data_IF_452416928392
#
_entry.id   IF_452416928392
#
_cell.length_a   1.000
_cell.length_b   1.000
_cell.length_c   1.000
_cell.angle_alpha   90.00
_cell.angle_beta   90.00
_cell.angle_gamma   90.00
#
_symmetry.space_group_name_H-M   'P 1'
#
loop_
_entity.id
_entity.type
_entity.pdbx_description
1 polymer ?
#
# COMPACT_ATOMS: atom_id res chain seq x y z
N UNK A 1 76.78 -27.21 -5.04
CA UNK A 1 77.02 -25.86 -3.79
C UNK A 1 75.63 -25.55 -3.86
N UNK A 2 74.79 -25.77 -3.21
CA UNK A 2 74.99 -24.71 -2.02
C UNK A 2 74.42 -23.45 -2.11
N UNK A 3 73.41 -22.80 -1.46
CA UNK A 3 72.27 -22.32 -0.23
C UNK A 3 71.46 -21.97 -0.78
N UNK A 4 70.17 -22.37 0.06
CA UNK A 4 68.87 -22.10 -0.10
C UNK A 4 68.98 -20.01 0.90
N UNK A 5 67.99 -19.29 0.68
CA UNK A 5 67.81 -18.55 2.07
C UNK A 5 66.16 -18.39 1.53
N UNK A 6 65.45 -18.71 2.12
CA UNK A 6 64.25 -18.37 2.92
C UNK A 6 64.74 -17.62 4.12
N UNK A 7 63.76 -16.02 3.83
CA UNK A 7 63.39 -15.62 5.58
C UNK A 7 62.36 -14.65 4.95
N UNK A 8 60.72 -14.77 5.60
CA UNK A 8 59.92 -14.47 5.49
C UNK A 8 60.22 -13.16 6.72
N UNK A 9 59.07 -12.19 5.90
CA UNK A 9 58.27 -11.59 7.15
C UNK A 9 57.53 -10.68 5.99
N UNK A 10 55.93 -10.83 6.07
CA UNK A 10 55.23 -10.30 7.11
C UNK A 10 55.06 -8.53 6.42
N UNK A 11 54.34 -8.37 5.58
CA UNK A 11 52.80 -8.17 6.10
C UNK A 11 51.79 -7.92 5.08
N UNK A 12 50.97 -8.85 5.15
CA UNK A 12 49.38 -8.94 4.23
C UNK A 12 48.94 -7.62 3.98
N UNK A 13 49.10 -7.64 2.64
CA UNK A 13 48.25 -6.69 1.58
C UNK A 13 46.64 -6.73 2.04
N UNK A 14 46.26 -6.41 2.97
CA UNK A 14 44.52 -6.57 3.44
C UNK A 14 44.23 -5.77 2.21
N UNK A 15 43.81 -6.21 1.27
CA UNK A 15 43.08 -5.24 0.19
C UNK A 15 41.68 -5.20 1.15
N UNK A 16 41.44 -4.23 0.94
CA UNK A 16 39.86 -3.63 1.64
C UNK A 16 38.73 -4.42 0.53
N UNK A 17 38.34 -5.68 1.08
CA UNK A 17 37.13 -5.97 1.13
C UNK A 17 36.21 -5.44 1.93
N UNK A 18 35.95 -4.14 1.62
CA UNK A 18 34.29 -3.49 2.07
C UNK A 18 33.89 -4.56 1.05
N UNK A 19 33.17 -5.57 2.33
CA UNK A 19 31.87 -5.84 2.06
C UNK A 19 30.46 -4.90 2.26
N UNK A 20 30.80 -4.25 0.39
CA UNK A 20 29.96 -3.69 0.22
C UNK A 20 28.48 -5.01 0.62
N UNK A 21 27.47 -4.53 1.50
CA UNK A 21 26.12 -5.07 1.51
C UNK A 21 25.76 -4.61 0.50
N UNK A 22 25.84 -4.93 -0.94
CA UNK A 22 24.45 -4.37 -1.45
C UNK A 22 23.26 -4.78 -0.90
N UNK A 23 22.97 -4.33 -0.09
CA UNK A 23 21.23 -3.58 0.54
C UNK A 23 21.05 -3.46 -0.89
N UNK A 24 20.11 -4.09 -1.33
CA UNK A 24 19.43 -3.64 -2.50
C UNK A 24 18.09 -2.81 -2.02
N UNK A 25 18.61 -1.44 -2.74
CA UNK A 25 17.80 -0.42 -2.32
C UNK A 25 16.22 -1.03 -2.32
N UNK A 26 15.65 -1.71 -1.72
CA UNK A 26 14.11 -1.83 -1.51
C UNK A 26 14.13 -1.03 -0.39
N UNK A 27 14.41 0.50 -0.35
CA UNK A 27 14.05 1.25 0.53
C UNK A 27 12.45 1.11 0.41
N UNK A 28 11.99 0.86 1.62
CA UNK A 28 10.52 -0.13 2.10
C UNK A 28 9.19 0.23 0.51
N UNK A 29 9.19 -0.48 -0.43
CA UNK A 29 8.23 -0.78 -1.68
C UNK A 29 6.97 0.05 -1.16
N UNK A 30 6.34 -0.30 0.13
CA UNK A 30 4.99 0.22 0.38
C UNK A 30 5.34 1.77 0.86
N UNK A 31 6.05 1.52 2.19
CA UNK A 31 6.67 3.30 2.47
C UNK A 31 6.63 4.29 1.44
N UNK A 32 7.63 3.93 0.33
CA UNK A 32 8.03 4.40 -0.53
C UNK A 32 6.81 5.62 -1.75
N UNK A 33 5.69 4.34 -1.82
CA UNK A 33 4.40 4.67 -2.50
C UNK A 33 3.53 5.90 -1.79
N UNK A 34 3.17 6.07 -0.57
CA UNK A 34 2.74 6.57 0.18
C UNK A 34 2.61 8.06 0.22
N UNK A 35 3.49 8.93 -0.20
CA UNK A 35 3.44 10.08 -0.85
C UNK A 35 2.17 10.52 -2.30
N UNK A 36 2.49 9.87 -3.23
CA UNK A 36 1.85 9.71 -4.42
C UNK A 36 0.72 8.94 -4.27
N UNK A 37 0.14 8.19 -3.49
CA UNK A 37 -1.32 7.60 -2.89
C UNK A 37 -1.80 9.13 -2.12
N UNK A 38 -0.96 9.64 -1.24
CA UNK A 38 -1.62 10.44 -0.80
C UNK A 38 -2.29 11.37 -1.53
N UNK A 39 -1.12 11.95 -2.15
CA UNK A 39 -0.77 12.89 -3.58
C UNK A 39 -2.09 12.92 -4.28
N UNK A 40 -2.77 11.62 -4.84
CA UNK A 40 -4.25 11.34 -5.83
C UNK A 40 -5.06 11.76 -5.38
N UNK A 41 -5.01 10.95 -3.84
CA UNK A 41 -6.21 10.77 -2.89
C UNK A 41 -6.80 12.28 -2.66
N UNK A 42 -5.92 13.35 -2.25
CA UNK A 42 -5.98 15.06 -1.96
C UNK A 42 -6.30 15.22 -3.50
N UNK A 43 -6.05 15.12 -4.46
CA UNK A 43 -6.09 15.23 -5.51
C UNK A 43 -7.83 15.23 -6.00
N UNK A 44 -8.22 13.83 -5.96
CA UNK A 44 -9.58 13.27 -5.76
C UNK A 44 -10.93 14.34 -4.45
N UNK A 45 -9.95 14.62 -3.91
CA UNK A 45 -10.99 15.39 -2.76
C UNK A 45 -10.81 16.80 -3.32
N UNK A 46 -9.90 17.73 -3.47
CA UNK A 46 -9.66 18.93 -4.48
C UNK A 46 -10.34 18.93 -5.48
N UNK A 47 -11.01 17.98 -6.65
CA UNK A 47 -11.58 17.88 -7.64
C UNK A 47 -13.23 18.19 -7.25
N UNK A 48 -13.54 17.32 -5.76
CA UNK A 48 -15.15 17.38 -5.47
C UNK A 48 -15.35 15.52 -5.97
N UNK A 49 -14.34 14.93 -6.65
CA UNK A 49 -14.62 13.84 -6.18
C UNK A 49 -15.11 12.81 -4.81
N UNK A 50 -14.71 13.05 -3.42
CA UNK A 50 -14.93 12.55 -2.63
C UNK A 50 -14.76 14.25 -1.35
N UNK A 51 -16.10 14.16 -0.38
CA UNK A 51 -15.31 15.08 0.67
C UNK A 51 -14.21 15.09 1.39
N UNK A 52 -13.72 13.54 2.14
CA UNK A 52 -12.59 13.20 2.28
C UNK A 52 -12.03 11.82 2.02
N UNK A 53 -10.67 11.60 2.42
CA UNK A 53 -10.75 9.92 2.99
C UNK A 53 -9.87 9.54 4.10
N UNK A 54 -9.44 8.62 3.73
CA UNK A 54 -8.72 7.58 5.05
C UNK A 54 -8.13 6.80 4.38
N UNK A 55 -6.51 6.07 4.87
CA UNK A 55 -6.06 5.31 4.09
C UNK A 55 -5.36 4.67 5.36
N UNK A 56 -5.69 3.21 6.22
CA UNK A 56 -4.59 2.34 7.03
C UNK A 56 -4.24 1.12 6.55
N UNK A 57 -2.73 0.90 7.33
CA UNK A 57 -3.14 -0.46 7.56
C UNK A 57 -4.37 -1.46 7.68
N UNK A 58 -4.02 -2.80 7.40
CA UNK A 58 -5.54 -3.34 8.09
C UNK A 58 -5.06 -3.52 9.66
N UNK A 59 -3.55 -3.99 9.96
CA UNK A 59 -3.55 -4.90 10.97
C UNK A 59 -2.96 -3.34 12.27
N UNK A 60 -2.89 -2.40 11.87
CA UNK A 60 -2.91 -1.30 12.70
C UNK A 60 -4.85 -0.57 12.90
N UNK A 61 -4.80 -0.82 14.45
CA UNK A 61 -6.11 -0.47 14.90
C UNK A 61 -6.06 1.18 15.62
N UNK A 62 -4.67 1.75 15.36
CA UNK A 62 -4.07 3.18 15.73
C UNK A 62 -3.91 4.50 15.02
N UNK A 63 -5.44 5.28 15.27
CA UNK A 63 -5.27 6.67 14.07
C UNK A 63 -4.25 7.00 14.26
N UNK A 64 -3.57 7.33 14.52
CA UNK A 64 -2.19 8.31 14.51
C UNK A 64 -0.72 7.65 13.65
N UNK A 65 -0.67 6.20 13.83
CA UNK A 65 0.53 5.83 13.47
C UNK A 65 0.61 6.36 12.04
N UNK A 66 2.16 5.91 11.45
CA UNK A 66 2.20 6.15 9.73
C UNK A 66 1.21 4.99 9.33
N UNK A 67 0.56 5.34 7.84
CA UNK A 67 -0.34 4.36 7.11
C UNK A 67 0.45 3.21 6.84
N UNK A 68 1.63 3.14 6.43
CA UNK A 68 2.83 1.61 6.61
C UNK A 68 4.01 2.23 7.26
N UNK A 69 4.83 0.89 7.73
CA UNK A 69 5.92 1.08 8.43
C UNK A 69 7.12 0.24 7.72
N UNK A 70 8.48 -0.20 8.51
CA UNK A 70 9.10 -0.65 7.86
C UNK A 70 8.56 -2.52 8.08
N UNK A 71 8.04 -2.77 9.18
CA UNK A 71 7.04 -4.01 9.31
C UNK A 71 6.02 -4.49 8.37
N UNK A 72 5.30 -3.52 7.77
CA UNK A 72 4.29 -4.08 6.58
C UNK A 72 5.73 -4.04 5.09
N UNK A 73 6.43 -3.42 5.33
CA UNK A 73 7.16 -3.93 4.00
C UNK A 73 8.23 -5.04 4.48
N UNK A 74 8.98 -5.40 5.36
CA UNK A 74 9.30 -6.80 5.47
C UNK A 74 8.05 -7.82 5.28
N UNK A 75 6.80 -7.97 5.79
CA UNK A 75 6.16 -8.74 5.84
C UNK A 75 5.46 -8.76 4.61
N UNK A 76 5.12 -7.75 3.92
CA UNK A 76 5.54 -7.94 1.81
C UNK A 76 6.13 -8.66 1.60
N UNK A 77 7.77 -8.58 1.74
CA UNK A 77 8.81 -9.35 1.34
C UNK A 77 8.70 -10.95 2.15
N UNK A 78 8.55 -11.01 3.18
CA UNK A 78 8.42 -12.44 3.43
C UNK A 78 7.16 -13.41 3.48
N UNK A 79 5.86 -12.57 3.82
CA UNK A 79 4.85 -13.54 3.98
C UNK A 79 4.40 -13.38 2.00
N UNK A 80 4.52 -12.44 1.32
CA UNK A 80 4.17 -11.73 -0.18
C UNK A 80 2.60 -10.91 -0.33
N UNK A 81 2.40 -10.75 1.15
CA UNK A 81 0.86 -10.10 1.01
C UNK A 81 0.81 -9.36 2.29
N UNK A 82 0.47 -8.04 1.69
CA UNK A 82 0.17 -6.66 2.80
C UNK A 82 -1.85 -6.36 2.79
N UNK A 83 -2.42 -6.01 3.47
CA UNK A 83 -3.58 -5.27 2.81
C UNK A 83 -3.61 -3.90 3.84
N UNK A 84 -4.58 -2.85 3.38
CA UNK A 84 -4.86 -1.79 3.43
C UNK A 84 -6.30 -1.30 3.52
N UNK A 85 -6.67 -0.84 4.61
CA UNK A 85 -7.76 -0.09 4.29
C UNK A 85 -8.33 1.32 3.69
N UNK A 86 -8.77 1.81 2.88
CA UNK A 86 -9.37 2.89 2.28
C UNK A 86 -10.79 3.81 2.02
N UNK A 87 -10.90 4.12 3.49
CA UNK A 87 -11.63 5.08 3.19
C UNK A 87 -12.59 5.81 2.38
N UNK A 88 -12.87 6.08 1.17
CA UNK A 88 -13.88 7.35 0.63
C UNK A 88 -14.89 7.93 1.11
N UNK A 89 -15.31 9.29 1.67
CA UNK A 89 -16.15 9.65 2.24
C UNK A 89 -16.97 10.68 1.23
N UNK A 90 -18.64 9.99 1.05
CA UNK A 90 -19.57 10.59 -0.05
C UNK A 90 -18.66 10.90 -1.36
N UNK A 91 -18.37 10.06 -1.57
CA UNK A 91 -17.54 9.79 -3.30
C UNK A 91 -18.66 10.21 -4.30
N UNK A 92 -18.52 11.07 -5.41
CA UNK A 92 -19.65 11.25 -6.74
C UNK A 92 -20.27 10.75 -6.85
N UNK A 93 -19.57 8.98 -7.07
CA UNK A 93 -20.03 7.89 -8.02
C UNK A 93 -21.22 6.55 -6.59
N UNK A 94 -20.81 7.12 -5.30
CA UNK A 94 -21.36 6.33 -4.35
C UNK A 94 -23.22 6.40 -4.89
N UNK A 95 -24.08 7.13 -5.42
CA UNK A 95 -25.47 6.80 -5.68
C UNK A 95 -25.45 6.14 -6.66
N UNK A 96 -25.09 6.03 -7.64
CA UNK A 96 -24.54 5.14 -9.24
C UNK A 96 -24.03 3.72 -8.40
N UNK A 97 -22.76 3.99 -7.91
CA UNK A 97 -22.33 2.65 -6.97
C UNK A 97 -23.53 1.55 -6.33
N UNK A 98 -24.32 2.45 -5.93
CA UNK A 98 -25.86 1.39 -4.95
C UNK A 98 -26.54 1.19 -5.43
N UNK A 99 -26.98 1.79 -6.60
CA UNK A 99 -27.70 1.38 -7.78
C UNK A 99 -27.73 0.18 -8.58
N UNK A 100 -25.99 0.18 -9.07
CA UNK A 100 -25.81 -1.11 -9.71
C UNK A 100 -25.31 -1.83 -8.91
N UNK A 101 -24.53 -1.95 -8.05
CA UNK A 101 -24.19 -3.28 -6.99
C UNK A 101 -25.45 -4.17 -6.45
N UNK A 102 -26.82 -3.23 -6.56
CA UNK A 102 -27.90 -3.91 -6.34
C UNK A 102 -27.94 -5.44 -7.23
N UNK A 103 -27.70 -5.34 -8.78
CA UNK A 103 -28.12 -6.21 -9.47
C UNK A 103 -27.13 -7.13 -10.10
N UNK A 104 -26.40 -7.69 -9.12
CA UNK A 104 -24.79 -8.61 -9.17
C UNK A 104 -24.29 -7.93 -10.74
N UNK A 105 -24.10 -6.88 -10.84
CA UNK A 105 -23.35 -5.89 -11.72
C UNK A 105 -21.82 -6.53 -11.58
N UNK A 106 -21.16 -6.32 -12.63
CA UNK A 106 -19.80 -7.03 -12.68
C UNK A 106 -18.85 -5.38 -12.86
N UNK A 107 -19.88 -4.55 -12.67
CA UNK A 107 -19.37 -2.76 -12.92
C UNK A 107 -19.51 -2.53 -12.28
N UNK A 108 -18.66 -1.60 -10.76
CA UNK A 108 -18.75 -0.88 -10.70
C UNK A 108 -17.95 0.63 -10.21
N UNK A 109 -18.68 1.79 -10.68
CA UNK A 109 -17.61 3.01 -11.00
C UNK A 109 -16.85 3.46 -10.10
N UNK A 110 -15.54 2.45 -9.94
CA UNK A 110 -14.78 2.75 -9.20
C UNK A 110 -13.37 3.45 -9.74
N UNK A 111 -12.98 4.46 -9.52
CA UNK A 111 -11.28 5.28 -9.95
C UNK A 111 -10.77 5.68 -9.12
N UNK A 112 -10.82 5.06 -7.64
CA UNK A 112 -9.84 4.62 -6.88
C UNK A 112 -8.91 3.61 -6.52
N UNK A 113 -9.54 2.67 -6.45
CA UNK A 113 -8.92 1.44 -6.13
C UNK A 113 -8.02 1.41 -7.81
N UNK A 114 -8.91 1.70 -8.76
CA UNK A 114 -7.41 1.57 -10.29
C UNK A 114 -6.46 2.40 -10.05
N UNK A 115 -6.83 4.13 -9.47
CA UNK A 115 -5.54 4.71 -9.70
C UNK A 115 -4.26 4.49 -8.26
N UNK A 116 -5.17 3.56 -7.25
CA UNK A 116 -3.98 3.13 -6.37
C UNK A 116 -3.38 1.85 -6.76
N UNK A 117 -3.82 1.03 -7.58
CA UNK A 117 -3.17 0.12 -8.22
C UNK A 117 -2.19 0.52 -9.06
N UNK A 118 -2.62 1.34 -10.01
CA UNK A 118 -1.71 1.91 -10.67
C UNK A 118 -0.31 2.36 -10.42
N UNK A 119 -0.70 2.69 -9.35
CA UNK A 119 0.54 3.64 -8.54
C UNK A 119 1.68 2.65 -8.06
N UNK A 120 1.00 1.39 -7.51
CA UNK A 120 1.79 -0.01 -6.58
C UNK A 120 2.18 -0.24 -7.24
N UNK A 121 1.95 -0.63 -8.59
CA UNK A 121 2.50 -1.45 -9.53
C UNK A 121 3.97 -0.78 -10.48
N UNK A 122 3.45 0.63 -10.47
CA UNK A 122 4.47 1.10 -11.42
C UNK A 122 5.55 1.98 -10.19
N UNK A 123 5.52 1.80 -9.16
CA UNK A 123 6.50 2.78 -8.22
C UNK A 123 6.84 1.73 -7.27
N UNK A 124 6.09 0.58 -6.83
CA UNK A 124 6.63 -0.21 -6.11
C UNK A 124 6.81 -1.59 -6.40
N UNK A 125 6.16 -2.40 -7.75
CA UNK A 125 6.17 -3.57 -8.19
C UNK A 125 4.97 -4.31 -7.79
N UNK A 126 4.40 -3.53 -6.82
CA UNK A 126 3.12 -4.28 -6.34
C UNK A 126 1.62 -4.37 -6.88
N UNK A 127 1.36 -5.95 -7.07
CA UNK A 127 -0.07 -6.40 -7.67
C UNK A 127 -0.93 -5.67 -6.59
N UNK A 128 -2.57 -5.38 -6.82
CA UNK A 128 -3.31 -4.98 -5.78
C UNK A 128 -4.52 -5.76 -6.45
N UNK A 129 -5.29 -6.18 -5.56
CA UNK A 129 -6.78 -6.58 -5.55
C UNK A 129 -7.16 -5.83 -4.39
N UNK A 130 -8.87 -5.64 -5.07
CA UNK A 130 -9.40 -4.82 -3.87
C UNK A 130 -11.18 -5.42 -3.68
N UNK A 131 -11.47 -5.29 -2.55
CA UNK A 131 -13.08 -5.58 -2.17
C UNK A 131 -13.84 -4.10 -2.28
N UNK A 132 -14.99 -4.02 -2.63
CA UNK A 132 -15.43 -2.67 -1.99
C UNK A 132 -16.58 -3.13 -1.49
N UNK A 133 -16.90 -1.84 -0.02
CA UNK A 133 -17.71 -1.91 0.92
C UNK A 133 -18.47 -0.63 0.96
N UNK A 134 -20.32 -0.98 0.93
CA UNK A 134 -20.48 0.49 1.56
C UNK A 134 -20.71 0.11 2.71
N UNK A 135 -20.51 1.63 3.58
CA UNK A 135 -20.92 1.56 5.13
C UNK A 135 -21.64 2.90 5.46
N UNK A 136 -22.89 2.70 6.19
CA UNK A 136 -23.24 3.44 7.16
C UNK A 136 -23.01 3.68 8.64
N UNK A 137 -22.38 4.91 8.66
CA UNK A 137 -21.92 4.84 10.16
C UNK A 137 -22.88 4.93 11.22
N UNK A 138 -24.33 5.33 10.67
CA UNK A 138 -25.43 5.39 11.75
C UNK A 138 -25.70 3.58 11.21
N UNK A 139 -25.99 2.87 12.92
CA UNK A 139 -26.84 1.36 12.71
C UNK A 139 -27.80 1.81 12.77
N UNK A 140 -29.39 1.08 11.87
CA UNK A 140 -30.34 1.56 11.48
C UNK A 140 -31.03 0.43 11.82
N UNK A 141 -31.97 0.01 12.44
CA UNK A 141 -32.92 -1.53 12.69
C UNK A 141 -33.56 -1.37 11.74
N UNK A 142 -34.17 -0.71 10.69
CA UNK A 142 -34.91 -1.07 9.67
C UNK A 142 -33.72 -1.16 8.43
N UNK A 143 -33.25 -2.14 7.94
CA UNK A 143 -33.02 -1.85 6.33
C UNK A 143 -32.96 -1.58 5.61
N UNK A 144 -34.12 -0.63 4.98
CA UNK A 144 -34.85 0.11 4.11
C UNK A 144 -34.06 1.79 4.52
N UNK A 145 -33.93 1.89 5.93
CA UNK A 145 -33.50 3.56 5.85
C UNK A 145 -31.96 3.45 6.10
N UNK A 146 -31.01 2.27 5.61
CA UNK A 146 -29.83 2.02 4.98
C UNK A 146 -29.39 3.25 4.36
N UNK A 147 -28.29 4.10 5.12
CA UNK A 147 -28.24 5.40 4.09
C UNK A 147 -26.26 5.62 4.07
N UNK A 148 -25.96 4.51 3.18
CA UNK A 148 -24.13 4.57 3.18
C UNK A 148 -23.60 5.88 2.77
N UNK A 149 -23.03 6.39 3.09
CA UNK A 149 -21.86 7.82 3.13
C UNK A 149 -20.28 7.43 2.80
N UNK A 150 -19.93 6.21 3.11
CA UNK A 150 -18.83 5.72 3.27
C UNK A 150 -18.48 4.92 2.24
N UNK A 151 -17.51 4.53 1.25
CA UNK A 151 -17.15 3.33 0.31
C UNK A 151 -15.94 3.44 0.91
N UNK A 152 -15.93 1.72 1.42
CA UNK A 152 -14.49 1.39 1.86
C UNK A 152 -13.97 0.47 1.05
N UNK A 153 -12.67 0.79 0.46
CA UNK A 153 -11.68 -0.31 -0.27
C UNK A 153 -11.04 -1.51 0.82
N UNK A 154 -10.96 -2.19 0.34
CA UNK A 154 -10.22 -3.61 1.07
C UNK A 154 -9.04 -3.84 0.09
N UNK A 155 -8.34 -3.34 0.36
CA UNK A 155 -7.03 -3.78 -0.47
C UNK A 155 -5.90 -4.90 -0.23
N UNK A 156 -6.00 -6.13 -1.22
CA UNK A 156 -5.00 -7.04 -0.37
C UNK A 156 -3.89 -6.73 -1.84
N UNK A 157 -2.44 -6.35 -1.43
CA UNK A 157 -1.50 -5.79 -1.63
C UNK A 157 -0.34 -7.59 -1.93
N UNK A 158 0.12 -7.51 -3.18
CA UNK A 158 1.00 -8.89 -3.64
C UNK A 158 1.93 -8.77 -4.30
N UNK A 159 3.11 -9.19 -3.54
CA UNK A 159 4.09 -9.05 -4.51
C UNK A 159 4.58 -10.36 -5.40
#
# INVERSE_FOLDING_TARGET
>A
MIVNKLETDGTIQGGQQQMSSNKDKNDGALVSTIPAIVEVLELFKRSGYCKNFRIRSSDDNNDSGPIFDELDDESLTIYGTANCLVSIYEPATLGASLQINGENSRFAPDFVGTSLAAIWEKHGGIRSTWDVFFVDPEYRPNPKDYFPNEQLLQITLNK
#
